data_IF_877042208159
#
_entry.id   IF_877042208159
#
_cell.length_a   1.000
_cell.length_b   1.000
_cell.length_c   1.000
_cell.angle_alpha   90.00
_cell.angle_beta   90.00
_cell.angle_gamma   90.00
#
_symmetry.space_group_name_H-M   'P 1'
#
loop_
_entity.id
_entity.type
_entity.pdbx_description
1 polymer ?
#
# COMPACT_ATOMS: atom_id res chain seq x y z
N UNK A 1 3.98 -14.70 50.70
CA UNK A 1 3.51 -14.04 49.69
C UNK A 1 2.32 -13.13 50.56
N UNK A 2 2.71 -11.70 50.36
CA UNK A 2 1.43 -10.87 51.49
C UNK A 2 0.36 -10.59 50.38
N UNK A 3 -0.51 -10.72 50.95
CA UNK A 3 -1.95 -10.91 51.09
C UNK A 3 -2.26 -8.86 50.76
N UNK A 4 -2.77 -8.76 49.47
CA UNK A 4 -3.22 -7.62 48.89
C UNK A 4 -4.38 -7.65 49.64
N UNK A 5 -4.53 -6.36 50.12
CA UNK A 5 -5.60 -5.40 50.86
C UNK A 5 -6.72 -5.21 49.71
N UNK A 6 -7.86 -4.51 50.67
CA UNK A 6 -9.10 -4.96 49.24
C UNK A 6 -9.46 -3.08 48.72
N UNK A 7 -8.63 -2.74 49.48
CA UNK A 7 -8.42 -1.40 48.66
C UNK A 7 -7.26 -1.29 47.36
N UNK A 8 -6.12 -2.01 47.48
CA UNK A 8 -5.52 -2.02 46.91
C UNK A 8 -6.03 -3.04 45.06
N UNK A 9 -6.40 -3.95 45.53
CA UNK A 9 -7.79 -4.62 44.69
C UNK A 9 -8.49 -3.96 43.84
N UNK A 10 -9.41 -2.84 44.49
CA UNK A 10 -9.71 -2.19 43.89
C UNK A 10 -9.35 -1.17 42.68
N UNK A 11 -8.18 -0.36 43.51
CA UNK A 11 -7.30 0.38 42.50
C UNK A 11 -6.83 -0.12 41.40
N UNK A 12 -6.54 -1.16 42.15
CA UNK A 12 -5.84 -2.27 40.25
C UNK A 12 -7.20 -2.23 39.20
N UNK A 13 -7.94 -2.67 40.05
CA UNK A 13 -8.75 -3.07 38.95
C UNK A 13 -9.88 -1.79 38.45
N UNK A 14 -9.82 -0.47 38.81
CA UNK A 14 -9.84 0.93 38.83
C UNK A 14 -8.99 1.15 37.21
N UNK A 15 -7.20 0.76 37.41
CA UNK A 15 -6.50 1.23 36.75
C UNK A 15 -6.84 0.67 35.31
N UNK A 16 -6.98 -0.47 35.32
CA UNK A 16 -7.15 -2.24 34.28
C UNK A 16 -8.71 -1.60 33.74
N UNK A 17 -9.27 -1.34 33.90
CA UNK A 17 -10.53 -0.60 33.21
C UNK A 17 -10.58 0.79 33.09
N UNK A 18 -9.64 1.55 33.12
CA UNK A 18 -9.40 3.00 32.63
C UNK A 18 -8.18 2.83 31.58
N UNK A 19 -7.41 1.61 31.82
CA UNK A 19 -6.13 1.16 30.61
C UNK A 19 -7.16 0.55 29.22
N UNK A 20 -7.81 0.01 29.69
CA UNK A 20 -8.71 -0.91 28.52
C UNK A 20 -9.41 0.18 28.16
N UNK A 21 -9.75 1.09 28.34
CA UNK A 21 -10.62 1.91 27.72
C UNK A 21 -9.89 3.04 27.22
N UNK A 22 -8.85 3.40 27.26
CA UNK A 22 -8.01 3.99 26.56
C UNK A 22 -7.49 3.24 25.84
N UNK A 23 -7.12 2.17 25.23
CA UNK A 23 -6.71 1.45 24.28
C UNK A 23 -8.00 1.39 23.60
N UNK A 24 -8.91 0.93 23.71
CA UNK A 24 -10.01 1.23 23.01
C UNK A 24 -10.53 2.59 22.50
N UNK A 25 -10.79 3.37 22.62
CA UNK A 25 -10.38 4.47 22.14
C UNK A 25 -9.42 5.28 21.21
N UNK A 26 -8.12 4.75 21.77
CA UNK A 26 -6.70 4.89 20.80
C UNK A 26 -7.07 4.00 19.56
N UNK A 27 -7.82 2.80 19.40
CA UNK A 27 -7.98 1.64 18.50
C UNK A 27 -9.05 2.37 17.58
N UNK A 28 -9.67 2.49 17.97
CA UNK A 28 -11.24 3.66 16.79
C UNK A 28 -10.60 4.98 16.85
N UNK A 29 -9.42 5.49 17.22
CA UNK A 29 -8.92 6.96 15.87
C UNK A 29 -8.12 6.81 15.39
N UNK A 30 -7.23 5.42 15.75
CA UNK A 30 -6.40 5.22 14.38
C UNK A 30 -6.65 3.90 13.63
N UNK A 31 -8.02 3.68 13.88
CA UNK A 31 -9.23 3.01 12.48
C UNK A 31 -8.71 3.22 11.01
N UNK A 32 -8.11 2.31 10.63
CA UNK A 32 -8.23 2.75 9.03
C UNK A 32 -9.72 4.03 8.55
N UNK A 33 -9.74 4.90 7.84
CA UNK A 33 -10.83 5.44 7.84
C UNK A 33 -10.99 5.08 6.37
N UNK A 34 -10.39 4.51 5.61
CA UNK A 34 -10.39 4.51 4.46
C UNK A 34 -11.15 2.52 3.99
N UNK A 35 -12.33 2.55 3.59
CA UNK A 35 -12.54 1.04 3.47
C UNK A 35 -11.65 0.41 2.19
N UNK A 36 -10.59 -0.58 2.34
CA UNK A 36 -9.86 -0.85 1.42
C UNK A 36 -10.80 -1.98 0.78
N UNK A 37 -11.06 -1.55 -0.40
CA UNK A 37 -11.75 -2.76 -1.48
C UNK A 37 -10.54 -3.72 -2.18
N UNK A 38 -9.96 -4.89 -2.06
CA UNK A 38 -9.23 -5.75 -2.03
C UNK A 38 -9.13 -5.43 -3.88
N UNK A 39 -8.27 -5.30 -4.11
CA UNK A 39 -8.57 -4.83 -5.95
C UNK A 39 -8.73 -3.79 -6.18
N UNK A 40 -9.00 -2.72 -5.73
CA UNK A 40 -8.99 -1.25 -6.07
C UNK A 40 -8.16 -0.33 -5.90
N UNK A 41 -7.57 0.55 -6.72
CA UNK A 41 -6.70 1.31 -6.51
C UNK A 41 -7.30 2.88 -6.31
N UNK A 42 -7.11 3.41 -4.89
CA UNK A 42 -7.50 4.84 -4.80
C UNK A 42 -6.94 5.82 -5.26
N UNK A 43 -7.03 6.88 -6.13
CA UNK A 43 -6.25 7.91 -6.01
C UNK A 43 -6.77 8.93 -5.56
N UNK A 44 -5.75 9.76 -4.76
CA UNK A 44 -6.20 10.87 -4.20
C UNK A 44 -5.22 12.13 -4.29
N UNK A 45 -5.82 13.23 -4.43
CA UNK A 45 -4.83 14.57 -4.40
C UNK A 45 -5.39 15.79 -3.01
N UNK A 46 -4.45 15.51 -2.23
CA UNK A 46 -4.57 16.76 -0.83
C UNK A 46 -5.96 15.47 -0.31
N UNK A 47 -7.03 16.28 -0.15
CA UNK A 47 -8.16 15.63 0.70
C UNK A 47 -9.31 15.12 -0.14
N UNK A 48 -8.74 14.94 -1.91
CA UNK A 48 -9.44 15.05 -2.51
C UNK A 48 -9.64 12.95 -3.49
N UNK A 49 -10.31 12.62 -3.08
CA UNK A 49 -10.62 11.40 -3.52
C UNK A 49 -10.71 11.64 -5.19
N UNK A 50 -10.00 11.72 -6.00
CA UNK A 50 -10.08 11.33 -7.53
C UNK A 50 -10.65 10.78 -8.12
N UNK A 51 -10.53 9.48 -8.19
CA UNK A 51 -10.80 8.02 -8.64
C UNK A 51 -10.67 6.86 -7.65
N UNK A 52 -11.35 5.99 -8.07
CA UNK A 52 -11.09 4.30 -7.37
C UNK A 52 -11.23 3.40 -8.34
N UNK A 53 -10.11 3.00 -9.47
CA UNK A 53 -9.90 2.20 -10.37
C UNK A 53 -10.27 0.79 -9.95
N UNK A 54 -10.95 -0.46 -10.46
CA UNK A 54 -10.59 -1.31 -10.52
C UNK A 54 -9.99 -2.12 -11.05
N UNK A 55 -9.60 -3.45 -10.48
CA UNK A 55 -8.73 -4.31 -11.22
C UNK A 55 -8.89 -4.22 -12.85
N UNK A 56 -10.43 -4.47 -12.97
CA UNK A 56 -10.70 -4.59 -14.58
C UNK A 56 -10.55 -2.98 -15.48
N UNK A 57 -10.23 -1.93 -14.70
CA UNK A 57 -10.25 -0.68 -14.82
C UNK A 57 -8.78 -0.78 -15.61
N UNK A 58 -7.82 -0.94 -14.42
CA UNK A 58 -6.28 -0.94 -14.61
C UNK A 58 -6.01 -1.78 -16.37
N UNK A 59 -6.66 -3.18 -15.78
CA UNK A 59 -6.09 -3.72 -17.32
C UNK A 59 -6.67 -3.42 -18.63
N UNK A 60 -7.65 -2.34 -18.39
CA UNK A 60 -7.91 -1.53 -20.05
C UNK A 60 -7.15 -0.80 -19.83
N UNK A 61 -6.33 0.16 -19.70
CA UNK A 61 -4.48 1.07 -19.56
C UNK A 61 -3.54 0.49 -20.09
N UNK A 62 -2.85 0.69 -20.74
CA UNK A 62 -1.67 0.46 -21.87
C UNK A 62 -0.48 -0.41 -20.36
N UNK A 63 -0.60 -1.65 -20.95
CA UNK A 63 0.36 -2.68 -19.72
C UNK A 63 1.68 -2.70 -20.55
N UNK A 64 2.15 -2.70 -19.01
CA UNK A 64 3.94 -3.35 -19.40
C UNK A 64 4.02 -4.74 -18.72
N UNK A 65 4.61 -5.41 -19.56
CA UNK A 65 5.67 -6.27 -18.37
C UNK A 65 7.06 -5.77 -18.03
N UNK A 66 7.82 -5.85 -16.90
CA UNK A 66 9.11 -5.84 -16.58
C UNK A 66 9.15 -7.62 -16.02
N UNK A 67 10.65 -7.52 -16.23
CA UNK A 67 11.59 -8.39 -15.64
C UNK A 67 11.95 -7.50 -13.81
N UNK A 68 11.80 -8.67 -12.93
CA UNK A 68 12.58 -8.35 -11.84
C UNK A 68 12.98 -9.41 -11.31
N UNK A 69 13.78 -8.82 -10.54
CA UNK A 69 15.32 -9.61 -9.75
C UNK A 69 15.41 -8.87 -8.11
N UNK A 70 14.67 -8.90 -7.55
CA UNK A 70 14.82 -8.00 -6.18
C UNK A 70 15.15 -9.05 -5.33
N UNK A 71 16.12 -9.11 -4.12
CA UNK A 71 16.61 -9.55 -3.36
C UNK A 71 15.89 -8.98 -2.15
N UNK A 72 15.97 -9.72 -0.89
CA UNK A 72 15.49 -9.02 0.43
C UNK A 72 16.50 -9.54 1.37
N UNK A 73 16.80 -9.03 2.65
CA UNK A 73 17.83 -9.25 3.16
C UNK A 73 16.76 -10.38 4.70
N UNK A 74 15.54 -10.07 4.57
CA UNK A 74 14.53 -9.88 5.47
C UNK A 74 13.38 -11.06 4.95
N UNK A 75 13.26 -11.67 3.93
CA UNK A 75 12.42 -12.08 3.11
C UNK A 75 12.45 -13.09 1.67
N UNK A 76 11.82 -14.05 1.09
CA UNK A 76 12.02 -14.38 -0.02
C UNK A 76 11.86 -12.83 -0.83
N UNK A 77 13.02 -12.94 -2.10
CA UNK A 77 12.66 -11.75 -3.23
C UNK A 77 11.89 -11.87 -3.94
N UNK A 78 11.40 -11.13 -4.95
CA UNK A 78 10.69 -11.24 -6.15
C UNK A 78 11.51 -11.23 -7.22
N UNK A 79 10.67 -12.40 -7.96
CA UNK A 79 12.12 -12.55 -9.29
C UNK A 79 11.02 -13.42 -10.03
N UNK A 80 11.34 -12.54 -11.59
CA UNK A 80 10.15 -13.51 -12.69
C UNK A 80 9.44 -12.06 -13.43
N UNK A 81 8.91 -12.10 -14.34
CA UNK A 81 8.06 -11.36 -15.44
C UNK A 81 6.57 -10.76 -14.33
N UNK A 82 6.30 -9.89 -14.13
CA UNK A 82 5.38 -8.54 -13.41
C UNK A 82 4.81 -7.75 -14.40
N UNK A 83 3.43 -8.30 -14.82
CA UNK A 83 2.63 -7.44 -16.21
C UNK A 83 1.38 -6.15 -15.10
N UNK A 84 1.85 -4.97 -15.24
CA UNK A 84 0.80 -4.04 -14.78
C UNK A 84 0.86 -2.74 -15.62
N UNK A 85 0.87 -1.41 -15.24
CA UNK A 85 0.36 -0.09 -15.63
C UNK A 85 1.61 0.59 -14.86
N UNK A 86 2.11 1.40 -15.86
CA UNK A 86 3.12 2.10 -14.90
C UNK A 86 1.99 3.43 -14.24
N UNK A 87 2.69 4.01 -13.17
CA UNK A 87 1.98 5.04 -12.27
C UNK A 87 2.27 6.25 -12.72
N UNK A 88 2.46 6.37 -14.24
CA UNK A 88 1.98 7.45 -15.18
C UNK A 88 1.03 7.80 -15.84
N UNK A 89 0.70 6.72 -16.44
CA UNK A 89 -0.39 6.26 -17.51
C UNK A 89 -1.64 5.81 -16.52
N UNK A 90 -1.58 5.39 -15.43
CA UNK A 90 -2.50 5.31 -14.12
C UNK A 90 -2.85 6.55 -13.75
N UNK A 91 -2.29 7.82 -13.40
CA UNK A 91 -2.37 9.09 -13.31
C UNK A 91 -2.81 9.72 -14.29
N UNK A 92 -2.55 10.00 -15.74
CA UNK A 92 -2.45 10.17 -16.53
C UNK A 92 -4.08 9.93 -17.19
N UNK A 93 -4.29 9.15 -17.11
CA UNK A 93 -6.17 7.96 -17.14
C UNK A 93 -6.70 9.33 -16.50
N UNK A 94 -6.64 9.61 -15.62
CA UNK A 94 -7.36 10.51 -14.43
C UNK A 94 -7.10 11.93 -14.89
N UNK A 95 -5.67 12.77 -15.11
CA UNK A 95 -5.74 13.97 -14.85
C UNK A 95 -4.64 14.08 -15.46
N UNK A 96 -3.84 14.56 -16.51
CA UNK A 96 -2.98 14.31 -16.70
C UNK A 96 -1.57 15.62 -15.96
N UNK A 97 -2.32 16.44 -15.37
CA UNK A 97 -1.75 17.68 -14.16
C UNK A 97 -1.33 16.56 -12.98
N UNK A 98 -1.94 15.89 -12.90
CA UNK A 98 -1.14 14.74 -11.68
C UNK A 98 0.03 14.32 -11.61
N UNK A 99 0.86 14.64 -13.10
CA UNK A 99 2.22 14.11 -13.68
C UNK A 99 3.21 15.22 -13.67
N UNK A 100 2.73 16.38 -13.30
CA UNK A 100 3.67 17.63 -13.23
C UNK A 100 4.86 17.42 -12.48
N UNK A 101 6.19 17.96 -12.73
CA UNK A 101 7.37 17.90 -12.50
C UNK A 101 6.94 18.73 -10.49
N UNK A 102 8.09 18.09 -9.31
CA UNK A 102 7.78 18.45 -8.47
C UNK A 102 6.86 17.69 -7.69
N UNK A 103 6.49 17.03 -8.37
CA UNK A 103 5.51 16.32 -7.21
C UNK A 103 5.36 14.77 -6.68
N UNK A 104 4.83 14.24 -6.27
CA UNK A 104 5.45 12.91 -4.87
C UNK A 104 4.27 11.87 -5.10
N UNK A 105 4.39 10.70 -5.51
CA UNK A 105 3.36 9.82 -5.73
C UNK A 105 3.97 9.33 -3.64
N UNK A 106 2.75 8.79 -3.07
CA UNK A 106 2.73 8.08 -2.23
C UNK A 106 1.49 7.02 -2.07
N UNK A 107 2.51 5.93 -2.20
CA UNK A 107 1.58 4.51 -2.60
C UNK A 107 1.28 3.74 -1.04
N UNK A 108 0.38 3.60 -0.55
CA UNK A 108 -0.70 2.99 0.67
C UNK A 108 -0.20 1.40 0.55
N UNK A 109 -0.38 1.02 1.69
CA UNK A 109 -0.87 -0.37 1.57
C UNK A 109 -1.75 -0.92 2.76
N UNK A 110 -2.19 -2.26 2.39
CA UNK A 110 -3.18 -2.23 3.95
C UNK A 110 -2.48 -2.63 5.07
N UNK A 111 -1.43 -3.10 5.03
CA UNK A 111 -0.76 -3.13 6.13
C UNK A 111 -0.32 -1.69 6.95
N UNK A 112 -0.03 -1.00 6.46
CA UNK A 112 -0.34 0.52 6.85
C UNK A 112 1.44 1.08 6.61
N UNK A 113 1.67 -0.10 5.53
CA UNK A 113 3.05 0.51 5.13
C UNK A 113 2.56 1.75 3.82
N UNK A 114 3.59 2.74 3.84
CA UNK A 114 3.92 3.66 2.95
C UNK A 114 4.90 3.92 2.32
N UNK A 115 5.39 4.15 0.84
CA UNK A 115 6.35 4.54 -0.32
C UNK A 115 6.45 5.94 -0.74
N UNK A 116 7.20 6.46 -1.32
CA UNK A 116 7.37 7.67 -1.57
C UNK A 116 8.32 7.47 -3.02
N UNK A 117 7.29 7.96 -4.18
CA UNK A 117 8.02 8.22 -5.16
C UNK A 117 8.40 9.56 -5.42
N UNK A 118 9.58 9.88 -6.15
CA UNK A 118 9.59 10.93 -6.81
C UNK A 118 8.97 11.46 -8.00
N UNK A 119 8.09 12.43 -8.60
CA UNK A 119 7.81 12.45 -9.93
C UNK A 119 8.44 12.45 -11.08
N UNK A 120 9.47 12.67 -10.64
CA UNK A 120 11.05 12.63 -11.74
C UNK A 120 11.17 11.67 -12.08
N UNK A 121 11.68 10.53 -11.02
CA UNK A 121 11.33 8.36 -11.45
C UNK A 121 10.62 7.85 -11.71
N UNK A 122 9.38 9.07 -12.01
CA UNK A 122 8.05 8.46 -12.68
C UNK A 122 8.31 8.43 -13.78
N UNK A 123 8.21 9.62 -14.14
CA UNK A 123 8.73 10.29 -15.47
C UNK A 123 9.79 9.97 -16.45
N UNK A 124 11.17 9.01 -15.18
CA UNK A 124 11.77 8.80 -16.40
C UNK A 124 12.41 7.50 -17.38
N UNK A 125 11.17 6.66 -16.73
CA UNK A 125 11.10 5.25 -17.82
C UNK A 125 9.62 4.99 -17.27
N UNK A 126 9.50 3.41 -17.65
CA UNK A 126 8.56 2.46 -17.20
C UNK A 126 8.65 1.70 -16.31
N UNK A 127 10.37 1.89 -15.22
CA UNK A 127 10.24 1.11 -14.50
C UNK A 127 9.32 0.77 -13.24
N UNK A 128 8.23 1.95 -13.08
CA UNK A 128 7.79 2.04 -11.77
C UNK A 128 6.06 1.81 -11.93
N UNK A 129 5.63 0.36 -11.80
CA UNK A 129 4.37 -0.20 -12.24
C UNK A 129 3.13 -0.20 -10.82
N UNK A 130 2.35 -0.37 -11.04
CA UNK A 130 1.24 -1.16 -10.68
C UNK A 130 1.29 -1.91 -10.74
N UNK A 131 1.57 -3.82 -10.34
CA UNK A 131 1.55 -4.78 -11.05
C UNK A 131 0.43 -5.88 -10.40
N UNK A 132 -0.44 -6.21 -11.31
CA UNK A 132 -1.03 -7.32 -11.08
C UNK A 132 -1.17 -8.94 -11.41
N UNK A 133 -0.55 -9.21 -12.44
CA UNK A 133 -0.01 -10.55 -12.79
C UNK A 133 1.65 -10.73 -11.98
N UNK A 134 1.73 -12.09 -11.64
CA UNK A 134 3.41 -12.42 -11.91
C UNK A 134 3.29 -13.83 -12.66
N UNK A 135 4.29 -13.70 -13.48
CA UNK A 135 4.42 -15.03 -14.36
C UNK A 135 3.13 -15.55 -14.58
N UNK A 136 2.42 -14.37 -15.25
CA UNK A 136 1.44 -14.30 -16.15
C UNK A 136 0.48 -15.32 -15.38
N UNK A 137 0.15 -14.98 -13.94
CA UNK A 137 -0.74 -15.39 -13.12
C UNK A 137 -1.63 -14.04 -12.29
N UNK A 138 -2.47 -13.89 -11.66
CA UNK A 138 -3.33 -12.88 -10.88
C UNK A 138 -2.83 -12.84 -10.37
N UNK A 139 -2.25 -11.64 -9.36
CA UNK A 139 -1.39 -12.00 -7.69
C UNK A 139 -2.36 -11.87 -6.75
N UNK A 140 -2.42 -12.65 -6.09
CA UNK A 140 -3.40 -13.41 -4.65
C UNK A 140 -3.17 -12.21 -3.62
N UNK A 141 -4.45 -12.09 -3.22
CA UNK A 141 -4.41 -11.00 -1.91
C UNK A 141 -3.68 -11.78 -0.57
N UNK A 142 -3.38 -10.70 0.32
CA UNK A 142 -3.15 -11.26 1.34
C UNK A 142 -3.31 -12.64 2.51
N UNK A 143 -5.05 -12.54 2.27
CA UNK A 143 -5.45 -13.71 3.04
C UNK A 143 -5.19 -15.30 2.19
N UNK A 144 -5.28 -15.04 0.93
CA UNK A 144 -4.47 -16.05 -0.25
C UNK A 144 -3.01 -16.48 0.11
N UNK A 145 -2.55 -15.91 0.96
CA UNK A 145 -0.82 -16.31 1.25
C UNK A 145 0.08 -15.48 0.10
N UNK A 146 -0.29 -14.30 -0.73
CA UNK A 146 0.25 -13.60 -1.91
C UNK A 146 0.24 -12.38 -1.68
N UNK A 147 0.51 -11.92 -2.07
CA UNK A 147 1.27 -10.33 -2.42
C UNK A 147 1.07 -8.95 -3.05
N UNK A 148 -0.39 -9.68 -3.27
CA UNK A 148 -1.24 -8.50 -4.43
C UNK A 148 -2.66 -8.68 -3.51
N UNK A 149 -3.92 -8.06 -4.25
CA UNK A 149 -3.84 -7.86 -5.78
C UNK A 149 -3.09 -7.21 -6.53
N UNK A 150 -2.81 -6.26 -5.77
CA UNK A 150 -1.88 -5.26 -6.72
C UNK A 150 -0.22 -5.00 -5.66
N UNK A 151 0.58 -4.40 -6.36
CA UNK A 151 1.42 -3.83 -6.03
C UNK A 151 2.17 -3.21 -6.47
N UNK A 152 3.06 -2.29 -5.97
CA UNK A 152 3.75 -1.08 -6.35
C UNK A 152 5.18 -1.72 -6.51
N UNK A 153 5.93 -1.64 -7.71
CA UNK A 153 7.39 -2.29 -8.30
C UNK A 153 7.90 -1.33 -8.28
N UNK A 154 9.58 -1.09 -8.19
CA UNK A 154 10.60 -0.29 -9.49
C UNK A 154 11.16 -1.51 -9.58
N UNK A 155 11.18 -1.91 -11.42
CA UNK A 155 11.51 -2.83 -11.60
C UNK A 155 13.24 -3.16 -11.84
N UNK A 156 13.81 -2.07 -11.89
CA UNK A 156 15.25 -2.00 -12.03
C UNK A 156 15.86 -1.96 -10.72
N UNK A 157 14.63 -2.27 -9.34
CA UNK A 157 15.98 -1.77 -8.16
C UNK A 157 16.31 -3.05 -7.40
N UNK A 158 17.52 -3.65 -7.21
CA UNK A 158 17.54 -4.57 -7.35
C UNK A 158 17.51 -4.91 -5.15
N UNK A 159 16.90 -4.09 -4.88
CA UNK A 159 16.78 -4.62 -3.32
C UNK A 159 14.57 -4.44 -3.32
N UNK A 160 14.08 -5.00 -2.73
CA UNK A 160 12.49 -5.06 -2.62
C UNK A 160 12.20 -3.92 -1.89
N UNK A 161 13.10 -3.01 -1.27
CA UNK A 161 12.28 -2.01 -0.26
C UNK A 161 11.68 -0.64 -0.98
N UNK A 162 12.07 -0.89 -2.30
CA UNK A 162 11.19 0.26 -2.90
C UNK A 162 9.58 -0.37 -3.63
N UNK A 163 9.25 -1.61 -3.09
CA UNK A 163 8.15 -2.19 -3.39
C UNK A 163 6.95 -2.01 -2.16
N UNK A 164 5.68 -1.42 -2.67
CA UNK A 164 4.54 -1.45 -2.08
C UNK A 164 3.76 -2.64 -2.28
N UNK A 165 3.74 -3.89 -1.09
CA UNK A 165 2.69 -5.27 -1.22
C UNK A 165 1.00 -4.13 -0.78
N UNK A 166 0.27 -5.39 -1.62
CA UNK A 166 -1.09 -5.37 -1.03
C UNK A 166 -1.50 -3.46 -1.14
N UNK A 167 -1.02 -2.74 -2.22
CA UNK A 167 -1.24 -1.51 -2.55
C UNK A 167 -2.63 -0.76 -2.79
N UNK A 168 -3.26 0.00 -2.16
CA UNK A 168 -4.73 0.25 -2.89
C UNK A 168 -5.04 1.77 -2.07
N UNK A 169 -3.89 2.48 -2.28
CA UNK A 169 -4.10 4.23 -2.58
C UNK A 169 -2.82 4.55 -3.26
N UNK A 170 -3.07 5.33 -4.15
CA UNK A 170 -1.77 6.89 -4.37
C UNK A 170 -2.16 7.64 -4.40
N UNK A 171 -1.66 8.47 -3.24
CA UNK A 171 -1.75 9.94 -3.33
C UNK A 171 -0.76 10.98 -3.87
N UNK A 172 -1.02 11.91 -4.73
CA UNK A 172 0.01 12.45 -5.31
C UNK A 172 0.17 14.40 -4.48
N UNK A 173 1.00 14.69 -3.98
CA UNK A 173 1.37 15.61 -3.47
C UNK A 173 2.87 16.29 -4.14
#
# INVERSE_FOLDING_TARGET
>A
MKKMNKKQIVIIAVALVVMIAAIAVLAVLNAPKDKVNAGSLTIVQGENTLAVLTLEQLKKLPAVEVEVSMGSASSVGIYGKLKGVTIREVLNSINPSLTESGKRVYAYAEDGFVLTYNMTDILADDSIIVAYEHDGAPMRGKTEGGEGPLRVVVADDPHANRSCKYAYKLEVK
#
